data_IF_510826148569
#
_entry.id   IF_510826148569
#
_cell.length_a   1.000
_cell.length_b   1.000
_cell.length_c   1.000
_cell.angle_alpha   90.00
_cell.angle_beta   90.00
_cell.angle_gamma   90.00
#
_symmetry.space_group_name_H-M   'P 1'
#
loop_
_entity.id
_entity.type
_entity.pdbx_description
1 polymer ?
#
# COMPACT_ATOMS: atom_id res chain seq x y z
N UNK A 1 -9.11 28.26 11.73
CA UNK A 1 -10.50 27.65 11.73
C UNK A 1 -10.99 26.36 11.56
N UNK A 2 -12.27 26.41 11.79
CA UNK A 2 -12.94 24.97 11.95
C UNK A 2 -13.63 23.97 10.61
N UNK A 3 -13.97 23.00 10.78
CA UNK A 3 -14.77 22.09 9.32
C UNK A 3 -14.00 22.16 8.16
N UNK A 4 -14.49 22.62 6.80
CA UNK A 4 -14.41 22.60 5.81
C UNK A 4 -12.97 23.88 5.51
N UNK A 5 -13.17 24.88 5.79
CA UNK A 5 -12.83 26.05 5.95
C UNK A 5 -11.27 25.84 6.69
N UNK A 6 -10.73 25.19 7.80
CA UNK A 6 -9.58 24.19 8.12
C UNK A 6 -8.99 23.37 7.26
N UNK A 7 -9.56 22.72 6.35
CA UNK A 7 -9.16 21.84 5.58
C UNK A 7 -8.50 22.14 4.51
N UNK A 8 -9.50 23.26 3.60
CA UNK A 8 -9.01 23.69 2.53
C UNK A 8 -7.60 24.79 2.67
N UNK A 9 -7.60 25.42 4.26
CA UNK A 9 -6.27 26.39 4.47
C UNK A 9 -5.14 25.46 4.78
N UNK A 10 -5.49 24.13 5.05
CA UNK A 10 -4.34 22.92 5.48
C UNK A 10 -3.80 22.95 4.24
N UNK A 11 -4.82 22.72 2.89
CA UNK A 11 -4.47 22.21 1.54
C UNK A 11 -3.32 23.45 1.10
N UNK A 12 -4.20 24.51 1.17
CA UNK A 12 -3.58 25.51 0.68
C UNK A 12 -2.17 26.26 1.25
N UNK A 13 -1.78 26.07 2.43
CA UNK A 13 -0.70 25.99 3.15
C UNK A 13 0.41 24.65 2.82
N UNK A 14 0.37 23.81 2.14
CA UNK A 14 1.11 22.52 2.27
C UNK A 14 2.17 22.41 0.83
N UNK A 15 2.88 23.48 0.92
CA UNK A 15 4.10 23.83 -0.52
C UNK A 15 5.10 22.34 0.34
N UNK A 16 4.55 21.14 0.23
CA UNK A 16 6.09 20.30 0.76
C UNK A 16 6.98 19.95 -0.88
N UNK A 17 7.36 20.56 -1.92
CA UNK A 17 7.67 20.39 -3.23
C UNK A 17 9.66 20.20 -3.01
N UNK A 18 9.76 20.69 -1.86
CA UNK A 18 11.32 20.50 -1.44
C UNK A 18 11.64 19.67 -0.21
N UNK A 19 10.32 19.60 0.40
CA UNK A 19 10.75 18.90 1.57
C UNK A 19 10.12 17.17 1.38
N UNK A 20 9.81 17.24 0.51
CA UNK A 20 9.71 15.64 -0.06
C UNK A 20 11.16 14.91 -0.37
N UNK A 21 12.34 15.67 -0.59
CA UNK A 21 13.56 15.04 -0.87
C UNK A 21 13.99 14.48 0.18
N UNK A 22 13.62 14.92 1.42
CA UNK A 22 13.85 14.35 3.14
C UNK A 22 13.16 12.70 3.06
N UNK A 23 12.55 12.72 2.29
CA UNK A 23 12.06 11.07 3.05
C UNK A 23 12.86 10.17 2.71
N UNK A 24 13.43 9.04 3.99
CA UNK A 24 14.35 8.30 3.68
C UNK A 24 13.77 6.82 3.89
N UNK A 25 12.52 6.92 3.29
CA UNK A 25 11.53 5.13 3.43
C UNK A 25 11.77 5.10 1.66
N UNK A 26 11.61 3.31 1.36
CA UNK A 26 11.08 3.16 -0.01
C UNK A 26 9.46 3.66 -0.32
N UNK A 27 9.29 4.67 -1.19
CA UNK A 27 8.13 5.23 -1.58
C UNK A 27 7.37 5.08 -2.78
N UNK A 28 5.88 4.50 -3.06
CA UNK A 28 5.05 4.34 -3.77
C UNK A 28 4.39 5.41 -3.87
N UNK A 29 4.27 5.95 -5.60
CA UNK A 29 3.31 6.99 -5.60
C UNK A 29 2.42 6.14 -6.81
N UNK A 30 1.37 6.59 -6.57
CA UNK A 30 0.12 6.24 -7.99
C UNK A 30 -0.62 7.02 -8.05
N UNK A 31 -0.42 7.68 -9.50
CA UNK A 31 -1.27 8.60 -9.89
C UNK A 31 -2.83 7.70 -11.12
N UNK A 32 -3.70 8.72 -11.10
CA UNK A 32 -4.89 8.65 -12.44
C UNK A 32 -4.43 9.63 -13.34
N UNK A 33 -3.63 9.13 -14.84
CA UNK A 33 -3.60 9.61 -15.86
C UNK A 33 -4.45 10.60 -16.51
N UNK A 34 -5.49 10.82 -15.89
CA UNK A 34 -6.70 11.96 -16.07
C UNK A 34 -7.39 12.67 -14.99
N UNK A 35 -6.59 12.91 -13.81
CA UNK A 35 -6.85 13.39 -12.76
C UNK A 35 -6.84 14.81 -12.87
N UNK A 36 -7.60 15.34 -12.54
CA UNK A 36 -7.81 17.04 -12.64
C UNK A 36 -7.89 17.56 -11.08
N UNK A 37 -7.69 16.78 -10.14
CA UNK A 37 -7.72 17.62 -8.95
C UNK A 37 -6.31 17.18 -8.27
N UNK A 38 -5.58 16.31 -8.45
CA UNK A 38 -3.99 15.77 -8.47
C UNK A 38 -3.56 15.00 -9.50
N UNK A 39 -3.06 16.55 -10.73
CA UNK A 39 -2.94 16.08 -11.73
C UNK A 39 -1.58 15.09 -11.90
N UNK A 40 -1.39 14.42 -12.80
CA UNK A 40 -0.22 12.87 -12.81
C UNK A 40 1.08 13.64 -12.81
N UNK A 41 1.16 15.18 -13.32
CA UNK A 41 2.50 16.04 -13.12
C UNK A 41 2.65 16.11 -12.24
N UNK A 42 2.12 16.06 -10.93
CA UNK A 42 2.36 16.52 -9.30
C UNK A 42 2.74 14.99 -8.58
N UNK A 43 2.52 13.72 -9.76
CA UNK A 43 2.71 12.46 -9.04
C UNK A 43 4.40 12.45 -9.57
N UNK A 44 4.31 12.73 -11.06
CA UNK A 44 6.06 12.98 -11.46
C UNK A 44 6.70 13.41 -10.88
N UNK A 45 6.40 14.46 -10.43
CA UNK A 45 7.17 15.58 -9.78
C UNK A 45 7.95 14.77 -8.71
N UNK A 46 6.67 14.39 -7.69
CA UNK A 46 7.19 13.39 -6.01
C UNK A 46 8.13 12.51 -6.74
N UNK A 47 7.84 11.30 -7.45
CA UNK A 47 8.61 10.51 -7.65
C UNK A 47 9.80 10.59 -8.20
N UNK A 48 10.22 11.70 -9.28
CA UNK A 48 11.48 12.01 -9.78
C UNK A 48 12.59 12.51 -8.46
N UNK A 49 11.95 13.63 -7.70
CA UNK A 49 12.13 14.32 -6.05
C UNK A 49 12.27 12.99 -5.38
N UNK A 50 11.47 12.52 -4.59
CA UNK A 50 11.57 11.19 -3.76
C UNK A 50 12.85 9.86 -3.92
N UNK A 51 13.85 10.09 -3.09
CA UNK A 51 15.10 9.39 -3.64
C UNK A 51 14.41 7.77 -3.77
N UNK A 52 14.35 6.77 -4.62
CA UNK A 52 14.42 6.08 -4.71
C UNK A 52 12.49 5.39 -4.87
N UNK A 53 12.12 6.54 -5.05
CA UNK A 53 10.35 6.11 -5.65
C UNK A 53 10.24 5.52 -6.94
N UNK A 54 9.15 4.66 -6.79
CA UNK A 54 8.45 3.98 -7.69
C UNK A 54 6.88 4.83 -8.02
N UNK A 55 7.14 4.70 -9.39
CA UNK A 55 5.57 5.93 -10.13
C UNK A 55 4.99 4.35 -10.63
N UNK A 56 3.92 4.47 -10.55
CA UNK A 56 2.29 3.49 -11.74
C UNK A 56 1.16 4.49 -12.16
N UNK A 57 1.50 4.91 -13.20
CA UNK A 57 0.24 5.39 -13.54
C UNK A 57 -0.60 4.89 -14.37
N UNK A 58 -2.11 4.52 -13.86
CA UNK A 58 -3.35 4.27 -13.77
C UNK A 58 -3.93 4.60 -14.91
N UNK A 59 -4.65 4.57 -16.17
CA UNK A 59 -5.20 5.06 -16.78
C UNK A 59 -6.50 5.64 -16.13
N UNK A 60 -6.97 6.47 -14.69
CA UNK A 60 -8.04 6.68 -13.50
C UNK A 60 -8.04 7.91 -13.75
N UNK A 61 -9.02 8.75 -13.28
CA UNK A 61 -9.56 10.12 -12.49
C UNK A 61 -8.99 10.23 -11.38
N UNK A 62 -9.52 10.78 -10.29
CA UNK A 62 -8.71 11.13 -8.85
C UNK A 62 -9.21 9.17 -8.14
N UNK A 63 -9.56 8.67 -8.03
CA UNK A 63 -10.09 7.94 -7.29
C UNK A 63 -9.86 6.12 -7.84
N UNK A 64 -8.62 6.39 -8.20
CA UNK A 64 -8.19 5.21 -8.79
C UNK A 64 -8.12 3.96 -8.29
N UNK A 65 -8.30 3.66 -6.46
CA UNK A 65 -8.58 2.10 -6.21
C UNK A 65 -9.75 1.90 -6.31
N UNK A 66 -10.61 2.85 -6.97
CA UNK A 66 -12.07 2.52 -6.88
C UNK A 66 -12.56 2.65 -8.54
N UNK A 67 -11.78 2.91 -9.60
CA UNK A 67 -11.60 3.22 -10.84
C UNK A 67 -11.39 1.46 -11.27
N UNK A 68 -9.96 1.00 -10.80
CA UNK A 68 -9.32 -0.01 -11.10
C UNK A 68 -8.86 -0.80 -9.75
N UNK A 69 -9.63 -1.06 -9.00
CA UNK A 69 -9.10 -1.70 -7.58
C UNK A 69 -7.89 -2.89 -8.06
N UNK A 70 -8.48 -3.98 -9.03
CA UNK A 70 -6.97 -4.12 -9.36
C UNK A 70 -5.70 -4.60 -9.40
N UNK A 71 -5.85 -3.31 -10.28
CA UNK A 71 -4.17 -2.83 -10.66
C UNK A 71 -3.85 -1.79 -9.39
N UNK A 72 -4.65 -1.57 -8.49
CA UNK A 72 -4.37 0.05 -7.37
C UNK A 72 -3.99 -1.00 -6.14
N UNK A 73 -4.71 -2.57 -6.14
CA UNK A 73 -4.19 -3.53 -4.87
C UNK A 73 -3.23 -4.27 -5.59
N UNK A 74 -2.97 -4.92 -6.26
CA UNK A 74 -1.85 -5.46 -6.40
C UNK A 74 -0.42 -4.41 -6.53
N UNK A 75 -0.40 -3.22 -7.26
CA UNK A 75 0.49 -2.17 -7.07
C UNK A 75 1.06 -2.19 -5.46
N UNK A 76 0.13 -2.12 -4.70
CA UNK A 76 -0.04 -1.68 -3.42
C UNK A 76 1.16 -3.06 -3.52
N UNK A 77 0.07 -3.97 -3.40
CA UNK A 77 0.67 -5.30 -2.21
C UNK A 77 1.98 -5.95 -2.62
N UNK A 78 2.85 -5.62 -4.18
CA UNK A 78 3.89 -5.88 -4.66
C UNK A 78 4.98 -5.40 -4.25
N UNK A 79 4.76 -3.76 -3.58
CA UNK A 79 5.69 -2.94 -3.24
C UNK A 79 5.42 -3.19 -1.99
N UNK A 80 4.59 -3.01 -1.26
CA UNK A 80 4.90 -3.85 0.60
C UNK A 80 5.39 -5.18 0.43
N UNK A 81 4.84 -6.38 -0.24
CA UNK A 81 6.26 -7.35 -0.22
C UNK A 81 7.76 -7.50 -0.57
N UNK A 82 8.08 -6.31 -1.18
CA UNK A 82 9.40 -5.93 -1.27
C UNK A 82 9.99 -5.91 -0.19
N UNK A 83 11.16 -7.15 -0.11
CA UNK A 83 12.35 -6.61 1.32
C UNK A 83 12.89 -5.55 1.37
N UNK A 84 12.24 -4.29 2.12
CA UNK A 84 13.16 -3.15 2.40
C UNK A 84 14.53 -3.55 2.44
N UNK A 85 15.32 -2.37 2.11
CA UNK A 85 16.84 -2.69 2.34
C UNK A 85 17.30 -2.65 4.01
N UNK A 86 16.29 -1.96 4.96
CA UNK A 86 16.53 -2.12 6.03
C UNK A 86 16.39 -3.45 7.06
N UNK A 87 15.23 -4.27 6.13
CA UNK A 87 15.34 -5.59 6.94
C UNK A 87 16.63 -6.26 6.20
N UNK A 88 17.40 -6.30 5.17
CA UNK A 88 18.13 -7.34 4.92
C UNK A 88 19.51 -6.60 5.72
N UNK A 89 19.93 -5.61 6.67
CA UNK A 89 20.92 -5.52 7.19
C UNK A 89 20.74 -6.47 8.55
N UNK A 90 19.50 -6.75 8.89
CA UNK A 90 19.49 -7.69 10.13
C UNK A 90 19.79 -8.77 10.39
N UNK A 91 20.16 -9.70 9.34
CA UNK A 91 20.43 -11.18 8.98
C UNK A 91 21.36 -11.56 9.29
N UNK A 92 22.19 -10.83 10.52
CA UNK A 92 23.36 -11.27 10.71
C UNK A 92 23.20 -12.26 11.99
N UNK A 93 23.00 -13.71 11.68
CA UNK A 93 23.48 -14.50 12.42
C UNK A 93 22.44 -14.74 14.09
N UNK A 94 21.55 -15.78 14.60
CA UNK A 94 22.17 -17.29 14.46
C UNK A 94 20.99 -17.58 15.26
N UNK A 95 20.67 -19.11 15.61
CA UNK A 95 19.96 -20.25 14.99
C UNK A 95 19.00 -21.32 14.20
N UNK A 96 19.00 -22.23 13.87
CA UNK A 96 17.68 -22.74 13.53
C UNK A 96 17.11 -23.18 14.85
N UNK A 97 15.31 -23.48 14.45
CA UNK A 97 14.49 -23.89 15.28
C UNK A 97 14.10 -25.34 14.54
N UNK A 98 14.15 -26.47 15.02
CA UNK A 98 13.82 -27.72 14.35
C UNK A 98 11.92 -27.84 13.72
N UNK A 99 12.43 -28.52 12.90
CA UNK A 99 10.92 -29.20 12.38
C UNK A 99 10.39 -30.10 13.48
N UNK A 100 8.87 -29.65 13.26
CA UNK A 100 7.87 -30.58 13.65
C UNK A 100 7.27 -31.13 13.01
N UNK A 101 7.44 -32.95 12.83
CA UNK A 101 6.85 -33.58 12.15
C UNK A 101 5.25 -33.68 12.56
N UNK A 102 4.13 -33.45 11.63
CA UNK A 102 2.55 -33.87 11.56
C UNK A 102 3.03 -35.24 10.80
N UNK A 103 2.64 -36.04 11.19
CA UNK A 103 1.79 -37.28 10.99
C UNK A 103 0.91 -38.02 12.28
N UNK A 104 0.01 -37.79 11.22
CA UNK A 104 -1.30 -38.86 11.80
C UNK A 104 -2.20 -38.37 13.18
N UNK A 105 -3.53 -38.15 13.39
CA UNK A 105 -4.56 -38.64 13.47
C UNK A 105 -5.94 -37.95 13.25
N UNK A 106 -6.36 -38.96 12.68
CA UNK A 106 -7.97 -38.59 11.65
C UNK A 106 -9.01 -38.62 13.44
N UNK A 107 -9.91 -38.02 13.33
CA UNK A 107 -11.16 -37.98 13.99
C UNK A 107 -12.39 -37.49 12.96
N UNK A 108 -12.99 -39.01 13.15
CA UNK A 108 -14.26 -38.41 12.00
C UNK A 108 -15.27 -38.32 13.25
N UNK A 109 -16.36 -37.04 13.09
CA UNK A 109 -17.44 -37.31 14.19
C UNK A 109 -18.49 -35.81 13.16
N UNK A 110 -19.41 -36.31 13.13
CA UNK A 110 -20.53 -35.95 11.80
C UNK A 110 -21.59 -35.19 13.07
N UNK A 111 -22.09 -34.20 12.28
CA UNK A 111 -23.03 -33.01 12.89
C UNK A 111 -24.23 -33.02 12.19
N UNK A 112 -25.15 -33.75 12.31
CA UNK A 112 -26.30 -33.72 11.19
C UNK A 112 -27.00 -32.34 11.15
N UNK A 113 -28.20 -32.10 9.77
CA UNK A 113 -28.87 -30.46 9.76
C UNK A 113 -30.09 -30.71 10.66
N UNK A 114 -30.02 -29.33 11.13
CA UNK A 114 -31.40 -28.99 11.55
C UNK A 114 -32.39 -28.85 10.97
N UNK A 115 -33.80 -29.00 11.36
CA UNK A 115 -35.04 -28.64 10.16
C UNK A 115 -35.45 -26.97 9.97
N UNK A 116 -35.73 -27.00 8.96
CA UNK A 116 -36.68 -24.98 8.64
C UNK A 116 -37.97 -25.49 9.20
N UNK A 117 -38.44 -24.66 10.03
CA UNK A 117 -39.57 -24.10 10.65
C UNK A 117 -40.24 -22.98 9.79
N UNK A 118 -41.38 -23.61 9.04
CA UNK A 118 -42.52 -21.90 8.79
C UNK A 118 -42.93 -21.06 9.99
#
# INVERSE_FOLDING_TARGET
RQGLAGLSAAVRDADLRRTVALIPRPTLVIAGRHDTVTAASHSELIAATVPGAKLVVLPAVHLSNIEYPAEFIQAVIDFCAEPSAATAKASGTSPAVAERSKDAAVHKGGRQPEPASM
#
